data_IF_927842825688
#
_entry.id   IF_927842825688
#
_cell.length_a   1.000
_cell.length_b   1.000
_cell.length_c   1.000
_cell.angle_alpha   90.00
_cell.angle_beta   90.00
_cell.angle_gamma   90.00
#
_symmetry.space_group_name_H-M   'P 1'
#
loop_
_entity.id
_entity.type
_entity.pdbx_description
1 polymer ?
#
# COMPACT_ATOMS: atom_id res chain seq x y z
N UNK A 1 13.51 -20.79 3.17
CA UNK A 1 14.18 -19.55 3.34
C UNK A 1 13.64 -19.03 2.58
N UNK A 2 13.30 -17.61 3.65
CA UNK A 2 12.15 -16.47 3.10
C UNK A 2 12.71 -15.43 1.90
N UNK A 3 12.42 -14.83 1.32
CA UNK A 3 13.01 -13.93 0.59
C UNK A 3 11.67 -12.93 1.10
N UNK A 4 12.49 -11.65 0.93
CA UNK A 4 11.53 -10.34 1.12
C UNK A 4 11.58 -9.81 -0.28
N UNK A 5 10.49 -9.44 -0.91
CA UNK A 5 10.65 -8.84 -1.98
C UNK A 5 9.88 -7.30 -1.92
N UNK A 6 10.39 -6.28 -2.23
CA UNK A 6 9.93 -4.98 -2.44
C UNK A 6 9.51 -4.60 -3.93
N UNK A 7 8.39 -4.25 -4.37
CA UNK A 7 8.13 -4.23 -5.25
C UNK A 7 6.92 -2.70 -5.69
N UNK A 8 6.82 -2.50 -6.88
CA UNK A 8 6.20 -1.04 -7.18
C UNK A 8 4.85 -1.65 -7.90
N UNK A 9 3.40 -0.42 -7.61
CA UNK A 9 2.15 -0.92 -8.79
C UNK A 9 2.41 0.54 -9.40
N UNK A 10 2.32 0.25 -10.79
CA UNK A 10 1.97 1.58 -11.54
C UNK A 10 0.77 1.98 -12.09
N UNK A 11 0.64 3.14 -12.67
CA UNK A 11 -0.45 3.60 -13.19
C UNK A 11 -1.29 2.03 -14.11
N UNK A 12 -0.27 1.24 -14.73
CA UNK A 12 -1.56 0.45 -15.83
C UNK A 12 -1.69 -0.72 -14.70
N UNK A 13 -1.48 -0.83 -13.81
CA UNK A 13 -2.17 -2.08 -13.18
C UNK A 13 -2.73 -1.30 -11.80
N UNK A 14 -3.39 0.22 -11.94
CA UNK A 14 -3.70 0.86 -10.38
C UNK A 14 -5.05 0.33 -10.06
N UNK A 15 -5.68 0.03 -10.99
CA UNK A 15 -7.28 -0.46 -10.57
C UNK A 15 -7.43 -2.01 -10.73
N UNK A 16 -6.39 -2.48 -10.85
CA UNK A 16 -6.15 -4.07 -10.32
C UNK A 16 -6.24 -4.60 -8.70
N UNK A 17 -7.63 -5.39 -8.31
CA UNK A 17 -7.63 -4.70 -7.02
C UNK A 17 -6.27 -6.02 -6.02
N UNK A 18 -6.24 -6.10 -4.72
CA UNK A 18 -5.29 -6.48 -4.18
C UNK A 18 -5.57 -8.42 -4.36
N UNK A 19 -6.60 -9.12 -4.23
CA UNK A 19 -6.73 -10.11 -4.50
C UNK A 19 -6.11 -10.73 -6.44
N UNK A 20 -6.47 -10.08 -6.94
CA UNK A 20 -6.00 -10.11 -8.83
C UNK A 20 -4.67 -10.22 -8.62
N UNK A 21 -4.36 -9.06 -7.85
CA UNK A 21 -2.75 -8.88 -7.98
C UNK A 21 -1.65 -10.09 -7.25
N UNK A 22 -2.59 -10.24 -6.03
CA UNK A 22 -1.90 -11.73 -5.72
C UNK A 22 -1.99 -12.61 -7.00
N UNK A 23 -3.10 -12.85 -7.29
CA UNK A 23 -3.05 -14.46 -7.96
C UNK A 23 -2.07 -13.80 -9.50
N UNK A 24 -1.97 -12.98 -9.94
CA UNK A 24 -0.88 -12.43 -11.12
C UNK A 24 0.18 -12.53 -10.57
N UNK A 25 0.91 -12.21 -9.27
CA UNK A 25 2.17 -12.93 -8.71
C UNK A 25 2.10 -14.51 -8.40
N UNK A 26 1.19 -15.41 -8.46
CA UNK A 26 1.26 -16.56 -7.78
C UNK A 26 1.54 -16.98 -9.50
N UNK A 27 0.63 -16.74 -10.80
CA UNK A 27 0.96 -17.19 -11.82
C UNK A 27 2.26 -16.92 -12.43
N UNK A 28 2.96 -15.81 -12.11
CA UNK A 28 4.16 -15.67 -12.61
C UNK A 28 5.09 -15.67 -11.89
N UNK A 29 5.14 -16.15 -10.75
CA UNK A 29 6.22 -16.62 -9.69
C UNK A 29 6.24 -18.44 -10.16
N UNK A 30 4.87 -19.29 -10.45
CA UNK A 30 4.96 -20.25 -10.67
C UNK A 30 5.42 -20.84 -12.49
N UNK A 31 5.88 -19.48 -13.31
CA UNK A 31 6.55 -19.51 -14.72
C UNK A 31 8.07 -19.46 -14.58
N UNK A 32 8.33 -18.73 -13.05
CA UNK A 32 9.91 -18.80 -13.26
C UNK A 32 10.80 -20.24 -12.80
N UNK A 33 12.19 -20.61 -12.75
CA UNK A 33 12.64 -21.38 -12.60
C UNK A 33 13.47 -21.65 -11.02
N UNK A 34 12.48 -20.71 -10.61
CA UNK A 34 12.80 -20.78 -9.10
C UNK A 34 12.75 -21.58 -7.95
N UNK A 35 13.28 -21.88 -7.23
CA UNK A 35 13.33 -23.30 -6.12
C UNK A 35 11.87 -22.67 -5.52
N UNK A 36 10.82 -22.52 -5.46
CA UNK A 36 9.91 -22.48 -5.09
C UNK A 36 9.48 -23.16 -4.05
N UNK A 37 9.16 -23.11 -2.68
CA UNK A 37 8.76 -23.72 -1.86
C UNK A 37 7.08 -24.47 -2.05
N UNK A 38 6.71 -25.10 -1.63
CA UNK A 38 5.10 -25.47 -2.04
C UNK A 38 4.39 -25.97 -0.24
N UNK A 39 3.01 -25.42 -0.09
CA UNK A 39 2.79 -25.95 1.38
C UNK A 39 2.70 -27.22 1.12
N UNK A 40 2.72 -28.25 1.79
CA UNK A 40 2.08 -29.72 2.12
C UNK A 40 0.74 -30.02 2.00
N UNK A 41 0.31 -31.29 1.23
CA UNK A 41 -0.92 -31.87 1.40
C UNK A 41 -1.07 -32.37 -0.51
N UNK A 42 -2.75 -32.21 -0.49
CA UNK A 42 -3.42 -32.90 -1.58
C UNK A 42 -3.20 -31.71 -2.70
N UNK A 43 -3.53 -30.22 -2.21
CA UNK A 43 -3.24 -28.65 -3.17
C UNK A 43 -2.11 -27.96 -3.05
N UNK A 44 -0.70 -28.17 -3.44
CA UNK A 44 0.04 -27.82 -3.39
C UNK A 44 0.32 -26.14 -3.35
N UNK A 45 0.36 -25.04 -2.66
CA UNK A 45 -0.04 -23.56 -2.61
C UNK A 45 1.42 -23.13 -2.58
N UNK A 46 1.55 -22.29 -3.50
CA UNK A 46 3.31 -21.15 -3.44
C UNK A 46 3.02 -20.93 -1.75
N UNK A 47 4.13 -20.46 -1.11
CA UNK A 47 4.03 -19.99 0.03
C UNK A 47 4.73 -18.33 -0.05
N UNK A 48 3.68 -17.65 -0.11
CA UNK A 48 3.71 -16.29 -0.33
C UNK A 48 2.72 -15.44 0.55
N UNK A 49 3.40 -14.80 1.37
CA UNK A 49 2.49 -13.88 1.54
C UNK A 49 2.73 -12.27 1.71
N UNK A 50 1.05 -11.53 1.50
CA UNK A 50 1.64 -9.81 1.02
C UNK A 50 1.08 -8.88 2.49
N UNK A 51 2.38 -7.78 2.49
CA UNK A 51 1.99 -7.08 3.65
C UNK A 51 0.58 -6.47 3.69
N UNK A 52 0.38 -5.11 3.74
CA UNK A 52 -0.66 -4.41 4.02
C UNK A 52 -1.36 -4.36 2.49
N UNK A 53 -2.63 -4.30 2.20
CA UNK A 53 -3.08 -4.19 0.93
C UNK A 53 -3.49 -2.93 0.55
N UNK A 54 -3.21 -2.73 -0.90
CA UNK A 54 -2.86 -1.39 -1.66
C UNK A 54 -4.68 -1.59 -2.23
N UNK A 55 -5.36 -0.25 -1.92
CA UNK A 55 -6.51 0.06 -2.54
C UNK A 55 -6.47 0.24 -4.13
N UNK A 56 -7.27 -0.09 -4.37
CA UNK A 56 -8.35 0.27 -6.10
C UNK A 56 -8.12 1.47 -6.29
N UNK A 57 -7.10 1.79 -6.95
CA UNK A 57 -6.94 3.31 -7.72
C UNK A 57 -5.92 4.06 -7.79
N UNK A 58 -4.90 3.07 -6.40
CA UNK A 58 -3.64 3.69 -5.59
C UNK A 58 -2.69 2.88 -6.51
N UNK A 59 -1.79 3.61 -6.85
CA UNK A 59 -0.27 3.64 -7.25
C UNK A 59 0.86 3.39 -6.12
N UNK A 60 1.85 2.60 -5.89
CA UNK A 60 2.68 2.38 -5.20
C UNK A 60 4.27 2.27 -5.86
N UNK A 61 5.24 2.96 -4.84
CA UNK A 61 6.45 2.22 -4.78
C UNK A 61 7.48 1.03 -3.96
N UNK A 62 6.74 1.19 -2.74
CA UNK A 62 7.00 0.81 -1.78
C UNK A 62 5.71 -0.56 -0.86
N UNK A 63 5.71 -1.90 -2.17
CA UNK A 63 4.77 -2.81 -2.08
C UNK A 63 5.70 -4.16 -1.38
N UNK A 64 5.42 -5.14 -0.41
CA UNK A 64 6.05 -6.10 -0.04
C UNK A 64 5.24 -7.41 0.28
N UNK A 65 6.09 -8.26 -0.80
CA UNK A 65 5.68 -9.47 -0.48
C UNK A 65 7.03 -10.54 0.14
N UNK A 66 6.52 -11.59 1.02
CA UNK A 66 7.86 -12.80 1.30
C UNK A 66 7.39 -13.86 0.91
N UNK A 67 8.58 -14.88 -0.03
CA UNK A 67 8.12 -16.26 -0.70
C UNK A 67 9.12 -16.88 -0.23
N UNK A 68 8.65 -18.16 0.03
CA UNK A 68 9.48 -18.85 0.82
C UNK A 68 10.31 -19.50 -0.67
N UNK A 69 11.88 -19.88 -0.68
CA UNK A 69 12.28 -20.85 -1.22
C UNK A 69 12.63 -21.93 -0.52
N UNK A 70 13.08 -23.15 -1.45
CA UNK A 70 13.74 -24.23 -1.11
C UNK A 70 15.27 -24.34 -0.95
N UNK A 71 15.89 -23.47 -1.61
CA UNK A 71 17.26 -23.11 -1.32
C UNK A 71 17.62 -21.82 -1.84
N UNK A 72 18.89 -21.35 -1.01
CA UNK A 72 19.32 -19.98 -1.32
C UNK A 72 19.98 -19.52 -2.65
N UNK A 73 19.41 -18.48 -3.35
CA UNK A 73 20.34 -18.30 -4.79
C UNK A 73 20.51 -17.13 -4.81
N UNK A 74 21.36 -16.20 -5.83
CA UNK A 74 21.92 -14.83 -5.97
C UNK A 74 20.97 -13.82 -6.07
N UNK A 75 20.59 -12.98 -5.23
CA UNK A 75 19.11 -11.81 -5.34
C UNK A 75 19.66 -11.18 -6.37
N UNK A 76 20.47 -11.01 -7.27
CA UNK A 76 20.09 -10.47 -8.26
C UNK A 76 19.15 -11.17 -9.09
N UNK A 77 20.08 -12.29 -9.44
CA UNK A 77 19.34 -13.51 -10.16
C UNK A 77 18.06 -13.81 -10.17
N UNK A 78 18.29 -13.99 -9.09
CA UNK A 78 16.05 -13.79 -8.35
C UNK A 78 14.90 -12.81 -8.85
N UNK A 79 16.26 -11.60 -8.29
CA UNK A 79 15.39 -10.36 -8.48
C UNK A 79 14.70 -10.44 -10.59
N UNK A 80 15.80 -10.83 -11.36
CA UNK A 80 15.58 -10.75 -12.57
C UNK A 80 14.54 -11.51 -13.31
N UNK A 81 14.70 -12.98 -12.59
CA UNK A 81 14.00 -13.91 -13.09
C UNK A 81 12.18 -13.25 -11.97
N UNK A 82 12.21 -12.83 -11.19
CA UNK A 82 11.00 -11.88 -10.93
C UNK A 82 10.33 -11.06 -11.89
N UNK A 83 11.34 -10.40 -12.66
CA UNK A 83 10.86 -8.95 -13.21
C UNK A 83 10.37 -9.68 -14.48
N UNK A 84 11.26 -10.93 -15.12
CA UNK A 84 10.85 -11.29 -16.10
C UNK A 84 9.79 -11.48 -16.75
N UNK A 85 8.76 -12.25 -15.54
CA UNK A 85 7.87 -12.75 -15.92
C UNK A 85 6.74 -12.27 -15.27
N UNK A 86 7.12 -10.55 -14.41
CA UNK A 86 5.98 -9.73 -14.38
C UNK A 86 5.14 -8.84 -15.61
N UNK A 87 4.10 -8.43 -15.71
CA UNK A 87 3.37 -7.41 -16.17
C UNK A 87 3.65 -6.29 -16.21
N UNK A 88 3.85 -5.49 -17.41
CA UNK A 88 3.80 -4.08 -17.45
C UNK A 88 2.77 -3.51 -15.75
N UNK A 89 3.70 -2.55 -15.06
CA UNK A 89 2.58 -2.11 -13.89
C UNK A 89 3.38 -2.66 -12.83
N UNK A 90 3.73 -3.96 -12.81
CA UNK A 90 4.55 -4.21 -11.22
C UNK A 90 6.00 -4.22 -11.60
N UNK A 91 7.06 -3.59 -10.46
CA UNK A 91 8.08 -4.01 -11.08
C UNK A 91 9.12 -4.48 -9.94
N UNK A 92 9.69 -5.41 -9.11
CA UNK A 92 10.84 -5.88 -8.17
C UNK A 92 12.15 -4.66 -8.14
N UNK A 93 11.78 -4.29 -6.89
CA UNK A 93 12.92 -3.23 -6.93
C UNK A 93 13.50 -3.54 -6.00
N UNK A 94 13.71 -4.94 -5.13
CA UNK A 94 14.82 -4.77 -4.26
C UNK A 94 13.91 -6.45 -3.44
N UNK A 95 15.09 -7.30 -3.32
CA UNK A 95 15.30 -8.44 -2.59
C UNK A 95 16.06 -8.93 -1.74
N UNK A 96 15.49 -9.25 -0.37
CA UNK A 96 16.49 -9.66 0.69
C UNK A 96 15.97 -11.32 1.23
N UNK A 97 17.04 -11.81 1.45
CA UNK A 97 16.47 -12.72 2.61
C UNK A 97 16.62 -13.02 3.85
N UNK A 98 15.40 -12.84 4.61
CA UNK A 98 15.10 -12.57 5.79
C UNK A 98 14.86 -13.78 6.80
N UNK A 99 15.55 -13.52 7.91
CA UNK A 99 15.46 -15.24 8.91
C UNK A 99 14.01 -14.48 9.79
N UNK A 100 13.63 -13.95 10.16
CA UNK A 100 12.12 -13.25 10.87
C UNK A 100 11.07 -13.95 10.71
N UNK A 101 10.75 -14.51 11.46
CA UNK A 101 9.63 -15.48 10.86
C UNK A 101 8.16 -14.83 11.13
N UNK A 102 8.05 -13.22 11.70
CA UNK A 102 7.01 -12.78 12.02
C UNK A 102 6.34 -12.46 10.62
N UNK A 103 5.02 -12.11 10.91
CA UNK A 103 4.06 -11.87 9.86
C UNK A 103 4.55 -11.00 9.49
N UNK A 104 4.80 -10.55 7.76
CA UNK A 104 5.00 -9.46 7.24
C UNK A 104 3.82 -8.77 7.40
N UNK A 105 2.62 -8.82 7.41
CA UNK A 105 1.38 -7.75 8.01
C UNK A 105 2.03 -7.08 9.66
N UNK A 106 2.26 -8.19 10.24
CA UNK A 106 2.43 -7.68 11.45
C UNK A 106 3.88 -6.63 11.70
N UNK A 107 4.82 -6.54 10.86
CA UNK A 107 5.85 -5.74 10.78
C UNK A 107 5.58 -4.05 10.09
N UNK A 108 4.59 -3.80 9.50
CA UNK A 108 4.02 -2.70 8.74
C UNK A 108 3.88 -1.91 10.17
N UNK A 109 4.15 -1.03 10.22
CA UNK A 109 3.78 0.00 11.29
C UNK A 109 3.47 1.37 10.63
N UNK A 110 3.95 1.85 9.55
CA UNK A 110 3.31 2.97 9.09
C UNK A 110 3.68 3.22 7.95
N UNK A 111 2.46 4.24 6.70
CA UNK A 111 2.97 4.51 5.31
C UNK A 111 3.04 6.00 5.01
N UNK A 112 3.93 6.09 4.12
CA UNK A 112 3.82 7.60 3.56
C UNK A 112 2.98 7.74 2.24
N UNK A 113 2.18 8.86 2.25
CA UNK A 113 1.04 8.69 0.96
C UNK A 113 1.21 9.83 0.66
N UNK A 114 1.71 10.23 -1.18
CA UNK A 114 1.25 11.66 -1.54
C UNK A 114 0.40 11.45 -2.64
N UNK A 115 -0.80 12.57 -2.05
CA UNK A 115 -2.03 12.66 -2.73
C UNK A 115 -2.34 13.85 -3.35
N UNK A 116 -2.66 13.81 -4.35
CA UNK A 116 -2.64 15.29 -5.17
C UNK A 116 -4.18 15.44 -5.25
N UNK A 117 -4.54 16.58 -5.66
CA UNK A 117 -6.19 16.89 -5.76
C UNK A 117 -6.38 18.41 -6.44
N UNK A 118 -7.24 17.94 -6.82
CA UNK A 118 -7.96 19.46 -7.97
C UNK A 118 -9.07 19.37 -7.64
N UNK A 119 -9.62 20.39 -7.17
CA UNK A 119 -11.10 20.96 -7.20
C UNK A 119 -12.01 22.79 -6.95
N UNK A 120 -12.61 23.42 -6.79
CA UNK A 120 -13.08 24.61 -6.99
C UNK A 120 -12.45 25.37 -5.55
N UNK A 121 -11.17 24.91 -5.29
CA UNK A 121 -11.17 25.52 -3.76
C UNK A 121 -9.83 26.17 -3.76
N UNK A 122 -9.22 27.00 -2.80
CA UNK A 122 -8.17 27.54 -2.77
C UNK A 122 -7.12 26.26 -1.89
N UNK A 123 -6.10 25.90 -2.17
CA UNK A 123 -4.89 24.93 -1.74
C UNK A 123 -4.64 25.37 0.27
N UNK A 124 -4.85 26.48 0.47
CA UNK A 124 -4.35 27.52 1.62
C UNK A 124 -5.41 27.01 2.27
N UNK A 125 -6.95 26.50 2.13
CA UNK A 125 -7.78 25.89 2.94
C UNK A 125 -7.46 24.45 3.50
N UNK A 126 -6.92 23.72 2.45
CA UNK A 126 -6.46 22.26 2.90
C UNK A 126 -5.57 22.31 3.79
N UNK A 127 -4.22 23.63 3.97
CA UNK A 127 -3.70 23.57 5.14
C UNK A 127 -3.51 23.80 6.35
N UNK A 128 -4.94 24.89 5.88
CA UNK A 128 -5.61 25.33 6.94
C UNK A 128 -6.40 24.63 8.37
N UNK A 129 -7.32 23.26 7.58
CA UNK A 129 -8.25 22.15 7.82
C UNK A 129 -6.67 21.58 8.52
N UNK A 130 -6.25 21.23 7.72
CA UNK A 130 -5.19 20.04 8.62
C UNK A 130 -4.34 21.09 9.40
N UNK A 131 -4.15 22.25 9.60
CA UNK A 131 -3.90 22.96 11.42
C UNK A 131 -4.68 23.25 12.36
N UNK A 132 -5.75 22.34 12.54
CA UNK A 132 -6.92 22.36 13.29
C UNK A 132 -6.46 21.41 14.09
N UNK A 133 -6.85 20.83 15.64
CA UNK A 133 -6.78 19.92 16.31
C UNK A 133 -7.45 18.76 16.30
N UNK A 134 -8.52 18.60 15.80
CA UNK A 134 -9.19 17.95 15.22
C UNK A 134 -9.98 18.43 13.82
N UNK A 135 -10.34 17.09 12.85
CA UNK A 135 -10.74 16.56 11.52
C UNK A 135 -11.53 15.11 11.87
N UNK A 136 -12.48 15.32 12.51
CA UNK A 136 -13.82 14.48 12.67
C UNK A 136 -13.88 14.22 11.42
N UNK A 137 -14.44 12.49 10.88
CA UNK A 137 -15.13 12.36 9.95
C UNK A 137 -15.55 11.48 10.50
N UNK A 138 -16.65 10.63 9.15
CA UNK A 138 -17.58 9.41 10.01
C UNK A 138 -17.31 8.01 9.12
N UNK A 139 -17.19 7.23 9.89
CA UNK A 139 -16.80 5.58 9.25
C UNK A 139 -18.15 4.75 9.54
N UNK A 140 -18.80 4.30 8.05
CA UNK A 140 -19.73 3.02 8.39
C UNK A 140 -19.37 1.76 8.84
N UNK A 141 -19.76 1.31 9.84
CA UNK A 141 -19.70 -0.44 10.32
C UNK A 141 -19.79 -1.21 9.17
N UNK A 142 -18.99 -1.84 9.15
CA UNK A 142 -19.10 -2.89 7.59
C UNK A 142 -20.94 -3.75 7.67
N UNK A 143 -21.62 -3.46 8.66
CA UNK A 143 -23.27 -3.77 8.70
C UNK A 143 -24.24 -2.52 8.40
N UNK A 144 -23.15 -1.70 8.22
CA UNK A 144 -24.69 -0.25 7.78
C UNK A 144 -25.29 0.34 9.40
N UNK A 145 -24.93 -0.17 10.15
CA UNK A 145 -25.99 -0.04 11.61
C UNK A 145 -25.87 0.80 12.61
N UNK A 146 -24.48 1.21 11.89
CA UNK A 146 -24.04 2.52 13.06
C UNK A 146 -22.52 2.82 12.18
N UNK A 147 -22.65 4.76 12.43
CA UNK A 147 -21.89 5.47 12.20
C UNK A 147 -21.30 6.07 13.65
N UNK A 148 -19.83 5.63 12.84
CA UNK A 148 -18.81 5.81 14.26
C UNK A 148 -17.94 7.06 14.03
N UNK A 149 -18.31 8.13 14.70
CA UNK A 149 -17.45 9.46 14.63
C UNK A 149 -16.00 8.97 15.02
N UNK A 150 -14.89 9.30 13.90
CA UNK A 150 -13.04 9.50 14.68
C UNK A 150 -12.55 10.71 14.30
N UNK A 151 -11.38 11.06 15.14
CA UNK A 151 -10.55 12.35 14.55
C UNK A 151 -9.39 11.92 13.20
N UNK A 152 -9.26 12.14 12.37
CA UNK A 152 -8.52 11.58 11.20
C UNK A 152 -7.26 11.96 12.01
N UNK A 153 -6.63 13.29 13.08
CA UNK A 153 -5.58 13.56 12.83
C UNK A 153 -5.07 11.92 13.95
N UNK A 154 -5.23 11.56 14.74
CA UNK A 154 -5.12 10.14 15.24
C UNK A 154 -4.41 9.48 14.78
N UNK A 155 -4.58 9.62 13.38
CA UNK A 155 -3.91 8.25 12.33
C UNK A 155 -2.82 9.09 12.01
N UNK A 156 -2.53 10.07 11.70
CA UNK A 156 -1.38 11.29 11.06
C UNK A 156 -0.71 11.38 12.04
N UNK A 157 0.40 10.96 11.36
CA UNK A 157 1.85 11.30 12.25
C UNK A 157 2.72 12.35 11.99
N UNK A 158 2.78 12.80 10.54
CA UNK A 158 3.11 14.27 9.77
C UNK A 158 2.60 14.48 8.55
N UNK A 159 2.80 16.08 8.52
CA UNK A 159 1.71 16.19 7.33
C UNK A 159 2.60 17.24 6.73
N UNK A 160 3.05 17.08 5.39
CA UNK A 160 3.78 18.44 4.70
C UNK A 160 2.61 18.75 3.43
N UNK A 161 2.88 20.11 2.97
CA UNK A 161 2.35 20.06 1.61
C UNK A 161 3.17 20.93 0.80
N UNK A 162 2.69 20.21 -0.55
CA UNK A 162 3.30 21.17 -1.74
C UNK A 162 2.44 22.06 -2.28
N UNK A 163 1.87 22.97 -2.55
CA UNK A 163 1.47 24.05 -2.76
C UNK A 163 1.41 24.53 -4.49
N UNK A 164 2.54 23.83 -4.98
CA UNK A 164 2.88 23.89 -6.32
C UNK A 164 2.32 22.76 -7.38
N UNK A 165 2.60 21.77 -6.64
CA UNK A 165 2.00 20.47 -7.09
C UNK A 165 0.03 20.10 -6.31
N UNK A 166 -0.27 20.80 -5.88
CA UNK A 166 -1.64 20.43 -4.78
C UNK A 166 -1.38 19.35 -3.95
N UNK A 167 -0.48 18.98 -3.78
CA UNK A 167 -0.31 18.06 -3.30
C UNK A 167 -0.68 18.07 -1.78
N UNK A 168 -0.76 16.86 -0.83
CA UNK A 168 -0.53 16.89 1.08
C UNK A 168 0.24 15.69 0.54
N UNK A 169 0.90 15.49 1.28
CA UNK A 169 1.78 14.54 2.02
C UNK A 169 1.84 13.67 3.38
N UNK A 170 1.61 12.71 3.33
CA UNK A 170 0.64 12.31 4.21
C UNK A 170 1.62 11.28 5.24
N UNK A 171 2.45 11.26 6.18
CA UNK A 171 3.06 9.85 7.41
C UNK A 171 1.78 9.65 8.13
N UNK A 172 1.53 8.26 7.89
CA UNK A 172 0.13 7.90 8.83
C UNK A 172 0.99 6.61 9.25
N UNK A 173 0.09 6.13 10.81
CA UNK A 173 -0.08 5.07 11.18
C UNK A 173 -0.26 3.73 10.00
N UNK A 174 0.00 2.77 10.31
CA UNK A 174 -0.17 1.88 8.87
C UNK A 174 -0.41 0.19 9.78
N UNK A 175 -0.94 -0.62 9.63
CA UNK A 175 -0.65 -2.32 10.09
C UNK A 175 -2.14 -2.78 10.50
N UNK A 176 -2.06 -4.31 11.10
CA UNK A 176 -3.00 -4.61 11.55
C UNK A 176 -4.53 -4.01 12.38
N UNK A 177 -3.58 -2.97 13.39
CA UNK A 177 -4.68 -2.41 14.61
C UNK A 177 -5.31 -1.00 13.55
N UNK A 178 -3.96 -0.45 13.87
CA UNK A 178 -4.18 0.89 13.47
C UNK A 178 -3.87 1.42 12.10
N UNK A 179 -4.70 1.04 10.96
CA UNK A 179 -4.51 1.28 9.61
C UNK A 179 -5.37 2.80 8.83
N UNK A 180 -4.59 3.78 8.32
CA UNK A 180 -5.22 4.79 7.85
C UNK A 180 -5.75 4.55 6.78
N UNK A 181 -6.76 4.56 6.22
CA UNK A 181 -6.87 4.82 4.61
C UNK A 181 -6.61 6.28 4.08
N UNK A 182 -6.10 6.27 3.20
CA UNK A 182 -5.71 7.39 2.34
C UNK A 182 -6.80 8.51 1.67
N UNK A 183 -7.70 7.76 1.42
CA UNK A 183 -9.31 8.41 1.12
C UNK A 183 -10.14 9.13 2.18
N UNK A 184 -9.88 9.11 3.42
CA UNK A 184 -10.00 10.03 4.24
C UNK A 184 -9.73 11.69 4.06
N UNK A 185 -8.34 11.68 3.69
CA UNK A 185 -7.94 12.91 3.43
C UNK A 185 -8.83 13.72 2.41
N UNK A 186 -9.51 12.59 1.04
CA UNK A 186 -10.25 13.25 -0.16
C UNK A 186 -11.60 13.62 0.99
N UNK A 187 -11.89 12.69 1.57
CA UNK A 187 -13.25 12.66 3.01
C UNK A 187 -13.46 14.41 3.32
N UNK A 188 -12.18 14.37 4.26
CA UNK A 188 -11.98 15.36 4.86
C UNK A 188 -12.28 17.08 4.22
N UNK A 189 -11.25 16.89 2.95
CA UNK A 189 -11.04 18.10 1.70
C UNK A 189 -13.11 18.35 1.74
N UNK A 190 -13.68 17.43 0.95
CA UNK A 190 -15.03 17.29 0.66
C UNK A 190 -15.98 17.75 1.67
N UNK A 191 -15.75 17.24 2.86
CA UNK A 191 -16.67 17.53 4.08
C UNK A 191 -16.75 18.97 4.35
N UNK A 192 -14.91 19.39 4.71
CA UNK A 192 -14.64 20.91 5.45
C UNK A 192 -14.59 22.13 4.82
N UNK A 193 -14.31 21.70 2.91
CA UNK A 193 -13.65 22.67 1.91
C UNK A 193 -14.60 22.79 0.72
N UNK A 194 -14.91 21.64 -0.10
CA UNK A 194 -15.19 21.81 -1.22
C UNK A 194 -15.36 20.19 -2.08
N UNK A 195 -16.46 20.18 -3.19
CA UNK A 195 -16.30 19.54 -3.93
C UNK A 195 -14.68 18.98 -4.70
N UNK A 196 -13.90 17.82 -4.12
CA UNK A 196 -12.79 17.15 -4.65
C UNK A 196 -13.30 16.39 -6.15
N UNK A 197 -12.65 17.24 -7.36
CA UNK A 197 -13.03 16.58 -9.07
C UNK A 197 -12.22 15.64 -9.65
N UNK A 198 -10.77 15.79 -9.40
CA UNK A 198 -10.22 14.61 -9.42
C UNK A 198 -8.84 14.37 -8.04
N UNK A 199 -8.37 13.29 -7.99
CA UNK A 199 -7.47 12.91 -7.02
C UNK A 199 -6.76 12.19 -7.59
N UNK A 200 -5.17 12.03 -7.02
CA UNK A 200 -4.17 10.71 -7.06
C UNK A 200 -3.97 10.86 -5.75
N UNK A 201 -4.18 9.29 -5.53
CA UNK A 201 -2.81 8.37 -4.50
C UNK A 201 -1.89 7.54 -4.64
N UNK A 202 -0.62 8.33 -4.36
CA UNK A 202 0.27 7.19 -4.21
C UNK A 202 0.47 6.94 -3.32
N UNK A 203 0.97 5.52 -2.85
CA UNK A 203 1.86 5.10 -1.64
C UNK A 203 3.50 5.21 -1.98
N UNK A 204 4.15 6.08 -1.31
CA UNK A 204 5.24 6.66 -1.88
C UNK A 204 6.57 5.58 -0.83
N UNK A 205 5.94 5.11 0.77
CA UNK A 205 6.65 4.19 1.17
C UNK A 205 6.02 3.39 2.46
N UNK A 206 6.16 1.92 2.73
CA UNK A 206 5.50 1.28 3.82
C UNK A 206 7.05 0.90 4.63
N UNK A 207 6.46 1.42 6.16
CA UNK A 207 7.35 1.17 6.77
C UNK A 207 7.38 -0.35 7.22
N UNK A 208 8.13 -1.18 7.81
CA UNK A 208 8.54 -2.08 8.27
C UNK A 208 9.50 -1.91 9.49
N UNK A 209 9.00 -2.63 10.45
CA UNK A 209 10.02 -2.84 11.77
C UNK A 209 10.18 -4.39 11.78
#
# INVERSE_FOLDING_TARGET
MIVRAKYSKGEEVKYVGHLDSMRTFIRCIKRTCLPIKYSAGFNPRVQISFALPLGVGVTSESEYFDLELESKMNETLLMGELNSVLPLGFKIREVKFVEDKKSLMSLVKEAIYEITVEGEFEFSKIVELFEQNEVMLEKESKNKKEVKEFNLKDFILDLKFDATKNQVIVHSTAGSVNNMNPQFIIKAIEKYIGKVEDYEIHRKDLILE
#
